data_IF_071756525226
#
_entry.id   IF_071756525226
#
_cell.length_a   1.000
_cell.length_b   1.000
_cell.length_c   1.000
_cell.angle_alpha   90.00
_cell.angle_beta   90.00
_cell.angle_gamma   90.00
#
_symmetry.space_group_name_H-M   'P 1'
#
loop_
_entity.id
_entity.type
_entity.pdbx_description
1 polymer ?
#
# COMPACT_ATOMS: atom_id res chain seq x y z
N UNK A 1 5.84 -16.55 3.73
CA UNK A 1 5.11 -15.72 4.95
C UNK A 1 4.48 -14.38 4.24
N UNK A 2 5.36 -13.88 3.76
CA UNK A 2 4.91 -12.42 2.63
C UNK A 2 3.48 -12.98 1.95
N UNK A 3 3.52 -14.33 1.07
CA UNK A 3 2.26 -14.42 -0.10
C UNK A 3 1.52 -14.38 0.58
N UNK A 4 1.02 -14.92 2.35
CA UNK A 4 -0.80 -15.17 2.77
C UNK A 4 -1.08 -13.88 2.93
N UNK A 5 -0.41 -12.56 2.96
CA UNK A 5 -1.07 -11.12 3.23
C UNK A 5 -1.29 -10.86 1.65
N UNK A 6 -0.70 -11.26 0.88
CA UNK A 6 -0.75 -10.61 -0.81
C UNK A 6 -1.97 -11.30 -1.34
N UNK A 7 -3.09 -10.80 -1.79
CA UNK A 7 -4.29 -10.28 -2.33
C UNK A 7 -4.29 -10.03 -3.60
N UNK A 8 -5.00 -11.33 -4.37
CA UNK A 8 -5.16 -10.42 -6.09
C UNK A 8 -6.04 -9.34 -5.98
N UNK A 9 -5.95 -8.58 -7.42
CA UNK A 9 -6.83 -7.99 -7.63
C UNK A 9 -8.51 -8.79 -7.65
N UNK A 10 -9.33 -7.66 -6.86
CA UNK A 10 -10.62 -8.04 -7.13
C UNK A 10 -11.25 -9.53 -5.64
N UNK A 11 -10.00 -9.45 -4.79
CA UNK A 11 -10.09 -10.20 -3.56
C UNK A 11 -11.42 -9.57 -2.67
N UNK A 12 -11.99 -10.81 -2.37
CA UNK A 12 -13.41 -10.53 -1.26
C UNK A 12 -12.47 -10.93 0.25
N UNK A 13 -12.74 -9.86 1.03
CA UNK A 13 -11.80 -9.65 2.10
C UNK A 13 -13.02 -9.91 3.62
N UNK A 14 -12.98 -10.90 4.22
CA UNK A 14 -13.77 -11.29 5.35
C UNK A 14 -13.91 -10.22 6.34
N UNK A 15 -14.41 -9.03 6.70
CA UNK A 15 -14.37 -8.13 7.04
C UNK A 15 -14.36 -8.24 8.98
N UNK A 16 -15.20 -9.39 9.00
CA UNK A 16 -15.63 -10.15 10.31
C UNK A 16 -13.93 -10.64 10.85
N UNK A 17 -13.02 -10.70 10.29
CA UNK A 17 -11.92 -11.36 10.30
C UNK A 17 -10.33 -10.06 10.89
N UNK A 18 -11.30 -9.23 10.83
CA UNK A 18 -9.92 -8.12 11.13
C UNK A 18 -11.08 -6.81 12.05
N UNK A 19 -9.75 -6.30 12.73
CA UNK A 19 -9.88 -5.64 14.13
C UNK A 19 -9.30 -4.34 13.82
N UNK A 20 -10.41 -3.39 13.94
CA UNK A 20 -9.99 -1.89 13.62
C UNK A 20 -9.87 -2.00 12.17
N UNK A 21 -10.26 -2.89 10.93
CA UNK A 21 -9.55 -2.17 9.51
C UNK A 21 -10.15 -0.54 9.15
N UNK A 22 -8.91 -0.53 8.33
CA UNK A 22 -8.54 0.72 7.57
C UNK A 22 -8.47 0.26 5.57
N UNK A 23 -9.06 0.84 4.78
CA UNK A 23 -8.25 0.53 3.64
C UNK A 23 -8.06 2.01 3.06
N UNK A 24 -6.13 1.65 2.19
CA UNK A 24 -6.19 2.85 1.83
C UNK A 24 -5.40 2.75 0.37
N UNK A 25 -5.18 3.69 -0.63
CA UNK A 25 -4.75 3.46 -1.67
C UNK A 25 -3.09 3.28 -1.53
N UNK A 26 -2.56 2.10 -2.06
CA UNK A 26 -1.14 2.40 -2.11
C UNK A 26 -0.65 2.10 -3.60
N UNK A 27 0.77 1.58 -3.54
CA UNK A 27 1.40 1.39 -4.49
C UNK A 27 2.42 0.33 -4.46
N UNK A 28 2.77 -0.59 -4.53
CA UNK A 28 3.81 -1.94 -4.05
C UNK A 28 4.88 -1.50 -5.29
N UNK A 29 6.09 -1.40 -5.15
CA UNK A 29 7.26 -1.96 -5.38
C UNK A 29 8.25 -2.71 -5.26
N UNK A 30 8.61 -3.60 -6.41
CA UNK A 30 9.73 -4.75 -6.50
C UNK A 30 11.10 -4.44 -6.64
N UNK A 31 12.05 -4.09 -5.70
CA UNK A 31 13.57 -3.54 -5.86
C UNK A 31 13.81 -4.32 -6.94
N UNK A 32 14.70 -3.56 -7.65
CA UNK A 32 15.53 -3.93 -8.95
C UNK A 32 17.02 -3.90 -7.89
N UNK A 33 17.42 -3.59 -6.97
CA UNK A 33 18.65 -3.30 -6.72
C UNK A 33 18.63 -3.29 -5.02
N UNK A 34 19.65 -3.50 -4.07
CA UNK A 34 19.82 -3.43 -2.99
C UNK A 34 19.63 -2.30 -2.55
N UNK A 35 18.65 -2.31 -1.54
CA UNK A 35 18.48 -0.39 -0.63
C UNK A 35 19.70 -0.45 0.35
N UNK A 36 20.85 -0.41 -0.24
CA UNK A 36 21.93 -0.12 1.04
C UNK A 36 21.70 1.37 2.37
N UNK A 37 22.40 0.51 3.30
CA UNK A 37 22.27 1.50 4.36
C UNK A 37 22.96 2.59 4.37
N UNK A 38 22.89 3.69 4.77
CA UNK A 38 23.44 5.17 4.21
C UNK A 38 23.72 5.82 2.96
N UNK A 39 22.95 5.29 2.18
CA UNK A 39 22.71 5.95 0.71
C UNK A 39 21.27 6.54 0.60
N UNK A 40 21.13 7.34 -0.15
CA UNK A 40 20.74 8.58 -0.56
C UNK A 40 19.63 8.24 -1.89
N UNK A 41 20.67 7.67 -2.51
CA UNK A 41 20.11 7.60 -3.92
C UNK A 41 18.47 7.19 -4.29
N UNK A 42 17.84 7.82 -5.15
CA UNK A 42 16.39 7.31 -5.38
C UNK A 42 16.14 5.36 -5.14
N UNK A 43 15.21 4.95 -4.86
CA UNK A 43 15.17 3.33 -4.99
C UNK A 43 15.11 3.27 -6.89
N UNK A 44 15.67 1.99 -7.04
CA UNK A 44 15.66 1.35 -8.52
C UNK A 44 14.43 0.34 -8.42
N UNK A 45 13.58 0.32 -9.23
CA UNK A 45 12.67 -0.95 -9.33
C UNK A 45 12.50 -1.65 -10.40
N UNK A 46 12.17 -2.88 -10.44
CA UNK A 46 11.95 -4.00 -11.11
C UNK A 46 10.61 -3.66 -11.79
N UNK A 47 9.50 -3.48 -11.08
CA UNK A 47 8.18 -3.54 -11.36
C UNK A 47 7.23 -2.90 -9.91
N UNK A 48 6.68 -1.86 -10.73
CA UNK A 48 5.24 -1.54 -9.67
C UNK A 48 4.11 -1.90 -10.12
N UNK A 49 3.04 -1.58 -8.79
CA UNK A 49 2.40 -2.20 -8.59
C UNK A 49 0.70 -1.16 -8.06
N UNK A 50 -0.40 -1.02 -8.96
CA UNK A 50 -1.33 -0.55 -7.58
C UNK A 50 -1.66 -1.08 -6.94
N UNK A 51 -1.96 -0.68 -5.50
CA UNK A 51 -2.41 -1.93 -4.11
C UNK A 51 -3.04 -1.15 -3.22
N UNK A 52 -4.39 -1.87 -3.04
CA UNK A 52 -4.69 -1.45 -1.61
C UNK A 52 -4.42 -1.74 -0.62
N UNK A 53 -3.99 -0.93 0.38
CA UNK A 53 -3.36 -1.37 1.79
C UNK A 53 -4.57 -1.43 2.79
N UNK A 54 -4.72 -2.77 3.60
CA UNK A 54 -5.55 -3.09 4.20
C UNK A 54 -5.20 -3.39 5.94
N UNK A 55 -4.91 -2.17 6.34
CA UNK A 55 -4.56 -2.12 8.15
C UNK A 55 -5.83 -2.72 8.94
N UNK A 56 -4.98 -3.40 9.43
CA UNK A 56 -5.83 -4.41 10.88
C UNK A 56 -5.23 -4.40 12.21
N UNK A 57 -5.27 -3.69 12.81
CA UNK A 57 -5.37 -3.57 14.69
C UNK A 57 -5.45 -4.29 15.61
N UNK A 58 -4.22 -5.59 15.90
CA UNK A 58 -4.64 -6.24 16.92
C UNK A 58 -4.80 -6.28 18.60
N UNK A 59 -4.43 -4.91 18.70
CA UNK A 59 -4.97 -4.10 19.86
C UNK A 59 -6.23 -4.01 20.26
N UNK A 60 -6.93 -3.92 21.69
CA UNK A 60 -8.38 -4.25 22.09
C UNK A 60 -8.88 -3.07 21.33
N UNK A 61 -7.78 -1.47 21.43
CA UNK A 61 -8.38 -0.37 21.15
C UNK A 61 -7.52 0.19 19.65
N UNK A 62 -7.71 0.93 18.89
CA UNK A 62 -6.81 1.63 17.81
C UNK A 62 -6.14 2.28 18.39
N UNK A 63 -4.24 2.26 17.85
CA UNK A 63 -3.49 2.78 18.68
C UNK A 63 -3.26 4.49 18.86
N UNK A 64 -3.32 5.09 19.89
CA UNK A 64 -3.20 6.33 20.27
C UNK A 64 -1.72 7.03 20.02
N UNK A 65 -0.95 6.43 20.18
CA UNK A 65 0.44 6.77 20.05
C UNK A 65 1.22 6.18 18.71
N UNK A 66 2.16 6.38 18.00
CA UNK A 66 3.23 5.90 17.02
C UNK A 66 4.21 4.99 17.77
N UNK A 67 3.91 4.39 18.99
CA UNK A 67 5.00 3.46 19.52
C UNK A 67 4.24 2.21 19.86
N UNK A 68 2.75 2.22 20.07
CA UNK A 68 1.48 1.84 19.94
C UNK A 68 1.21 1.31 18.43
N UNK A 69 1.33 1.93 17.73
CA UNK A 69 1.47 1.60 15.86
C UNK A 69 2.49 0.42 15.75
N UNK A 70 3.87 1.02 16.01
CA UNK A 70 4.78 0.12 15.70
C UNK A 70 5.19 -0.74 16.44
N UNK A 71 4.87 -1.19 17.62
CA UNK A 71 4.40 -2.39 18.65
C UNK A 71 3.63 -3.58 17.93
N UNK A 72 2.22 -2.74 17.32
CA UNK A 72 1.44 -3.47 16.46
C UNK A 72 1.58 -3.40 14.90
N UNK A 73 3.12 -3.54 14.49
CA UNK A 73 3.60 -3.88 13.50
C UNK A 73 3.16 -3.10 11.83
N UNK A 74 2.92 -1.59 12.50
CA UNK A 74 2.21 -0.31 11.89
C UNK A 74 0.36 -0.24 11.32
N UNK A 75 0.17 -1.65 12.08
CA UNK A 75 -1.43 -1.85 11.43
C UNK A 75 -1.21 -2.79 9.96
N UNK A 76 0.23 -3.58 9.94
CA UNK A 76 0.15 -4.75 9.15
C UNK A 76 -0.96 -5.57 8.63
N UNK A 77 -1.92 -5.67 7.74
CA UNK A 77 -2.74 -6.33 7.69
C UNK A 77 -2.41 -6.97 6.10
N UNK A 78 -3.13 -6.94 5.28
CA UNK A 78 -3.52 -7.39 3.81
C UNK A 78 -3.14 -6.23 2.98
N UNK A 79 -2.82 -6.80 1.83
CA UNK A 79 -2.64 -5.99 0.52
C UNK A 79 -2.80 -6.60 -0.92
N UNK A 80 -3.69 -5.95 -1.07
CA UNK A 80 -4.69 -6.63 -2.26
C UNK A 80 -3.47 -5.75 -3.87
N UNK A 81 -3.46 -6.76 -4.51
CA UNK A 81 -2.29 -5.97 -5.63
C UNK A 81 -2.47 -6.29 -7.01
N UNK A 82 -2.63 -4.98 -7.67
CA UNK A 82 -2.96 -4.80 -9.08
C UNK A 82 -1.53 -5.69 -10.04
N UNK A 83 -2.15 -5.38 -11.75
CA UNK A 83 -1.43 -6.09 -12.46
C UNK A 83 0.34 -5.17 -11.95
N UNK A 84 1.28 -5.86 -12.25
CA UNK A 84 2.50 -5.64 -12.51
C UNK A 84 2.54 -4.46 -14.17
N UNK A 85 3.54 -3.37 -13.61
CA UNK A 85 4.08 -2.65 -14.49
C UNK A 85 5.51 -1.98 -14.41
N UNK A 86 6.16 -2.25 -15.91
CA UNK A 86 7.89 -1.65 -15.42
C UNK A 86 7.92 -0.42 -16.22
N UNK A 87 8.20 0.58 -15.05
CA UNK A 87 8.05 2.04 -15.49
C UNK A 87 8.58 2.79 -14.26
N UNK A 88 9.49 3.77 -14.59
CA UNK A 88 10.01 4.63 -13.33
C UNK A 88 8.79 5.38 -12.58
N UNK A 89 9.14 5.42 -11.31
CA UNK A 89 8.10 6.43 -10.92
C UNK A 89 8.07 7.51 -11.00
N UNK A 90 6.92 8.24 -11.29
CA UNK A 90 6.20 9.30 -12.07
C UNK A 90 5.42 9.96 -11.16
N UNK A 91 4.62 11.00 -11.44
CA UNK A 91 3.67 12.06 -10.99
C UNK A 91 2.25 11.11 -11.41
N UNK A 92 1.13 10.64 -10.44
CA UNK A 92 0.39 10.22 -10.71
C UNK A 92 -1.43 10.98 -10.54
N UNK A 93 -1.87 10.49 -11.22
CA UNK A 93 -3.43 10.97 -10.55
C UNK A 93 -4.30 9.76 -9.98
N UNK A 94 -4.72 10.02 -8.79
CA UNK A 94 -5.04 8.89 -8.04
C UNK A 94 -6.34 9.12 -7.40
N UNK A 95 -7.42 7.89 -7.71
CA UNK A 95 -8.84 8.17 -7.66
C UNK A 95 -9.29 7.29 -6.56
N UNK A 96 -9.66 7.28 -5.79
CA UNK A 96 -9.88 6.20 -4.35
C UNK A 96 -11.37 6.16 -4.03
N UNK A 97 -11.84 5.31 -3.38
CA UNK A 97 -12.78 4.57 -2.54
C UNK A 97 -13.84 3.84 -2.87
N UNK A 98 -14.97 3.71 -2.68
CA UNK A 98 -16.30 3.29 -3.22
C UNK A 98 -16.79 2.68 -4.36
N UNK A 99 -16.58 1.77 -5.11
CA UNK A 99 -16.47 1.62 -6.37
C UNK A 99 -18.18 2.00 -7.33
N UNK A 100 -18.12 1.86 -8.47
CA UNK A 100 -19.03 2.84 -9.09
C UNK A 100 -19.12 4.68 -9.18
N UNK A 101 -18.20 4.57 -8.33
CA UNK A 101 -18.41 6.53 -7.57
C UNK A 101 -17.33 7.22 -8.66
N UNK A 102 -17.33 8.08 -9.57
CA UNK A 102 -16.43 9.00 -10.89
C UNK A 102 -15.80 9.83 -9.65
N UNK A 103 -14.41 9.41 -9.43
CA UNK A 103 -13.80 10.80 -8.86
C UNK A 103 -12.71 11.37 -9.51
N UNK A 104 -12.75 12.44 -9.17
CA UNK A 104 -11.46 13.48 -10.08
C UNK A 104 -10.47 12.60 -8.84
N UNK A 105 -9.22 12.44 -10.05
CA UNK A 105 -8.04 12.16 -9.44
C UNK A 105 -6.83 12.98 -8.91
N UNK A 106 -6.69 12.83 -7.61
CA UNK A 106 -5.82 14.02 -7.31
C UNK A 106 -4.73 13.58 -7.59
N UNK A 107 -3.61 14.81 -7.65
CA UNK A 107 -2.67 14.59 -7.90
C UNK A 107 -1.60 13.71 -6.27
N UNK A 108 -0.52 12.66 -6.92
CA UNK A 108 0.44 12.30 -6.05
C UNK A 108 1.38 12.42 -6.60
N UNK A 109 2.60 12.78 -5.83
CA UNK A 109 4.26 12.55 -5.86
C UNK A 109 4.30 11.18 -5.17
N UNK A 110 4.18 10.21 -6.85
CA UNK A 110 5.32 8.55 -6.28
C UNK A 110 6.57 8.45 -5.86
N UNK A 111 7.21 9.20 -6.74
CA UNK A 111 8.77 9.55 -6.35
C UNK A 111 8.88 9.49 -4.74
N UNK A 112 8.25 10.85 -4.18
CA UNK A 112 7.97 11.23 -2.96
C UNK A 112 8.05 10.74 -1.91
N UNK A 113 6.85 9.89 -2.06
CA UNK A 113 6.28 8.64 -1.53
C UNK A 113 7.33 7.65 -1.62
N UNK A 114 8.40 6.97 -2.43
CA UNK A 114 8.50 5.86 -2.28
C UNK A 114 10.09 6.16 -1.99
N UNK A 115 10.47 7.31 -1.92
CA UNK A 115 11.84 7.96 -1.10
C UNK A 115 11.63 7.55 0.58
N UNK A 116 10.35 8.46 0.62
CA UNK A 116 10.35 8.33 2.06
C UNK A 116 10.15 6.83 2.76
N UNK A 117 9.58 5.82 2.41
CA UNK A 117 9.50 4.52 2.39
C UNK A 117 10.98 3.68 2.25
N UNK A 118 11.76 3.62 1.28
CA UNK A 118 12.85 3.62 1.32
C UNK A 118 13.95 4.21 2.09
N UNK A 119 13.79 5.99 2.42
CA UNK A 119 14.74 6.34 3.31
C UNK A 119 14.36 5.50 5.24
N UNK A 120 13.09 4.81 5.24
CA UNK A 120 12.55 3.94 6.36
C UNK A 120 13.17 2.98 6.55
N UNK A 121 13.49 1.98 5.62
CA UNK A 121 13.84 0.97 5.15
C UNK A 121 15.36 0.74 5.24
N UNK A 122 16.27 2.18 5.03
CA UNK A 122 17.55 2.14 5.06
C UNK A 122 18.42 2.68 6.18
N UNK A 123 17.10 2.94 7.25
CA UNK A 123 17.35 3.45 8.87
C UNK A 123 17.22 1.88 9.70
N UNK A 124 16.14 1.31 8.69
CA UNK A 124 16.34 -0.23 8.95
C UNK A 124 16.95 -1.45 8.82
N UNK A 125 18.11 -1.25 8.02
CA UNK A 125 19.22 -1.40 8.47
C UNK A 125 19.38 -1.82 6.04
N UNK A 126 18.43 -1.45 5.40
CA UNK A 126 18.28 -1.90 3.95
C UNK A 126 17.56 -2.79 3.52
N UNK A 127 17.26 -2.96 2.36
CA UNK A 127 16.69 -4.27 1.59
C UNK A 127 17.65 -4.78 0.57
N UNK A 128 17.36 -6.06 0.71
CA UNK A 128 18.11 -6.58 -0.85
C UNK A 128 17.00 -6.28 -1.94
N UNK A 129 17.46 -6.95 -3.21
CA UNK A 129 16.96 -6.75 -4.41
C UNK A 129 16.29 -7.72 -4.51
N UNK A 130 14.68 -7.62 -5.33
CA UNK A 130 13.74 -8.12 -5.10
C UNK A 130 12.84 -8.36 -3.80
N UNK A 131 12.95 -7.02 -3.15
CA UNK A 131 12.41 -7.19 -1.71
C UNK A 131 11.32 -6.29 -2.22
N UNK A 132 10.37 -5.56 -1.33
CA UNK A 132 9.08 -4.88 -1.50
C UNK A 132 8.92 -4.12 -0.73
N UNK A 133 9.07 -2.69 -1.45
CA UNK A 133 8.17 -1.47 -1.01
C UNK A 133 6.77 -0.74 -1.06
N UNK A 134 6.48 -0.44 0.55
CA UNK A 134 4.92 -0.15 -0.13
C UNK A 134 4.97 1.36 0.66
N UNK A 135 4.23 2.07 -0.60
CA UNK A 135 3.90 3.31 0.17
C UNK A 135 2.21 3.79 0.11
N UNK A 136 1.71 4.03 0.80
CA UNK A 136 0.45 4.21 1.04
C UNK A 136 0.19 6.35 0.81
N UNK A 137 -0.63 6.30 -0.38
CA UNK A 137 -0.75 7.37 -0.74
C UNK A 137 -1.73 8.15 -0.30
N UNK A 138 -2.36 8.07 0.55
CA UNK A 138 -3.79 8.79 0.61
C UNK A 138 -4.41 8.58 1.82
N UNK A 139 -5.68 8.91 2.63
CA UNK A 139 -6.03 8.94 4.05
C UNK A 139 -6.71 7.71 3.45
N UNK A 140 -6.70 7.01 5.20
CA UNK A 140 -7.33 4.95 5.48
C UNK A 140 -8.41 5.67 5.25
N UNK A 141 -9.46 4.71 4.85
CA UNK A 141 -10.80 4.78 5.03
C UNK A 141 -11.52 3.77 6.02
N UNK A 142 -12.60 3.89 7.13
CA UNK A 142 -13.10 2.93 7.30
C UNK A 142 -13.91 1.81 6.07
N UNK A 143 -13.71 0.24 5.80
CA UNK A 143 -14.67 -0.45 5.20
C UNK A 143 -15.82 -0.83 5.76
N UNK A 144 -17.04 -0.32 5.04
CA UNK A 144 -18.37 -0.73 5.56
C UNK A 144 -18.52 -2.70 4.54
N UNK A 145 -19.23 -3.65 5.44
CA UNK A 145 -19.20 -4.39 4.89
C UNK A 145 -20.28 -4.74 3.36
N UNK A 146 -20.22 -5.54 2.44
CA UNK A 146 -20.67 -5.19 1.24
C UNK A 146 -20.64 -4.13 0.49
N UNK A 147 -19.16 -3.33 0.59
CA UNK A 147 -18.72 -2.37 -0.10
C UNK A 147 -17.37 -2.81 -0.77
N UNK A 148 -17.16 -2.53 -2.18
CA UNK A 148 -16.03 -2.78 -3.28
C UNK A 148 -15.54 -1.49 -2.96
N UNK A 149 -14.17 -1.19 -2.67
CA UNK A 149 -13.36 -0.07 -3.27
C UNK A 149 -12.50 -0.49 -4.24
N UNK A 150 -12.17 0.88 -4.61
CA UNK A 150 -11.49 0.63 -6.17
C UNK A 150 -10.10 2.21 -6.00
N UNK A 151 -9.06 1.83 -6.52
CA UNK A 151 -7.56 2.75 -6.10
C UNK A 151 -7.41 2.79 -7.95
N UNK A 152 -7.89 3.69 -8.67
CA UNK A 152 -7.14 4.17 -9.93
C UNK A 152 -5.89 4.96 -9.83
N UNK A 153 -4.47 4.64 -10.61
CA UNK A 153 -3.76 5.16 -10.78
C UNK A 153 -3.10 5.76 -12.10
N UNK A 154 -4.28 6.31 -12.89
CA UNK A 154 -3.63 6.65 -14.16
C UNK A 154 -3.29 5.22 -14.78
N UNK A 155 -2.23 5.85 -15.13
CA UNK A 155 -0.82 4.90 -16.65
C UNK A 155 -0.60 4.08 -15.56
N UNK A 156 -0.35 3.54 -13.94
CA UNK A 156 0.04 2.35 -13.42
C UNK A 156 -1.55 1.75 -13.53
N UNK A 157 -2.24 1.67 -13.67
CA UNK A 157 -3.38 1.22 -13.60
C UNK A 157 -4.19 1.07 -12.44
N UNK A 158 -5.89 0.25 -12.27
CA UNK A 158 -6.55 -0.09 -10.74
C UNK A 158 -6.12 -1.16 -10.66
N UNK A 159 -6.39 -1.59 -8.99
CA UNK A 159 -7.11 -2.19 -8.38
C UNK A 159 -7.89 -2.18 -7.42
N UNK A 160 -9.08 -3.11 -7.02
CA UNK A 160 -10.28 -3.15 -6.22
C UNK A 160 -10.28 -4.64 -5.19
N UNK A 161 -10.28 -4.40 -4.61
CA UNK A 161 -11.10 -5.36 -3.26
C UNK A 161 -12.66 -4.94 -2.51
N UNK A 162 -13.27 -6.31 -2.42
CA UNK A 162 -14.80 -6.25 -1.94
C UNK A 162 -14.59 -6.37 -0.07
N UNK A 163 -15.42 -6.15 0.56
CA UNK A 163 -14.82 -5.97 2.14
C UNK A 163 -16.69 -7.34 2.43
N UNK A 164 -16.79 -8.64 2.55
CA UNK A 164 -17.80 -9.53 2.57
C UNK A 164 -18.00 -9.47 4.49
#
# INVERSE_FOLDING_TARGET
MLEARLLPDGASIALAALRHPSVAPAVLGVLAEDLSRGDESPPVFASLHPALDIAAWRLRDPPGTAGLAAADLGGLGLLVVGCAKRMAPALLRLGFGPAGVRRQGNPVDLPAALQQAASAARRAGGLPQGAVLVAVLGPAVLPEAGTEFSASFGVLGRVRASFA
#
